data_IF_551097553208
#
_entry.id   IF_551097553208
#
_cell.length_a   1.000
_cell.length_b   1.000
_cell.length_c   1.000
_cell.angle_alpha   90.00
_cell.angle_beta   90.00
_cell.angle_gamma   90.00
#
_symmetry.space_group_name_H-M   'P 1'
#
loop_
_entity.id
_entity.type
_entity.pdbx_description
1 polymer ?
#
# COMPACT_ATOMS: atom_id res chain seq x y z
N UNK A 1 57.52 49.68 13.84
CA UNK A 1 56.39 49.27 12.65
C UNK A 1 56.87 47.64 12.69
N UNK A 2 55.66 47.09 12.60
CA UNK A 2 55.12 45.09 12.30
C UNK A 2 56.39 44.26 12.59
N UNK A 3 55.77 43.17 13.46
CA UNK A 3 55.29 41.76 13.54
C UNK A 3 55.05 41.39 14.64
N UNK A 4 53.63 41.05 15.05
CA UNK A 4 52.55 40.24 14.41
C UNK A 4 52.75 38.65 14.61
N UNK A 5 52.05 37.77 15.09
CA UNK A 5 51.85 36.46 15.07
C UNK A 5 52.68 35.36 15.98
N UNK A 6 51.80 34.34 16.87
CA UNK A 6 50.62 33.75 16.21
C UNK A 6 50.53 33.06 17.55
N UNK A 7 48.99 32.34 17.84
CA UNK A 7 48.64 31.85 19.28
C UNK A 7 47.30 30.89 18.78
N UNK A 8 47.34 29.59 19.14
CA UNK A 8 46.87 28.56 18.36
C UNK A 8 45.37 28.14 19.99
N UNK A 9 44.25 28.22 19.47
CA UNK A 9 43.65 27.37 19.96
C UNK A 9 43.11 26.69 18.72
N UNK A 10 43.57 24.94 18.86
CA UNK A 10 43.08 23.73 18.27
C UNK A 10 41.64 23.46 19.15
N UNK A 11 40.69 23.99 17.92
CA UNK A 11 39.69 23.97 18.42
C UNK A 11 39.01 22.28 17.56
N UNK A 12 39.27 21.42 18.19
CA UNK A 12 38.84 19.77 17.47
C UNK A 12 36.99 19.84 17.89
N UNK A 13 36.85 20.20 17.15
CA UNK A 13 34.84 20.03 16.56
C UNK A 13 35.58 18.70 16.22
N UNK A 14 34.66 17.60 16.72
CA UNK A 14 34.34 16.42 16.40
C UNK A 14 33.16 16.73 15.36
N UNK A 15 33.49 17.04 14.59
CA UNK A 15 32.25 16.95 13.42
C UNK A 15 31.74 15.23 13.55
N UNK A 16 30.47 14.95 14.20
CA UNK A 16 29.90 13.77 13.72
C UNK A 16 30.08 13.08 12.58
N UNK A 17 30.36 11.91 12.51
CA UNK A 17 30.65 11.46 10.87
C UNK A 17 29.07 11.39 10.61
N UNK A 18 28.87 12.45 9.58
CA UNK A 18 27.55 12.36 8.46
C UNK A 18 27.26 11.08 8.15
N UNK A 19 26.45 9.74 8.69
CA UNK A 19 26.37 8.90 7.69
C UNK A 19 26.73 9.05 6.39
N UNK A 20 28.06 7.84 5.79
CA UNK A 20 27.43 7.67 4.35
C UNK A 20 26.47 7.57 4.04
N UNK A 21 26.19 7.91 2.70
CA UNK A 21 26.27 7.76 1.87
C UNK A 21 26.07 5.93 1.17
N UNK A 22 24.49 5.69 1.60
CA UNK A 22 24.65 4.26 0.70
C UNK A 22 24.39 4.49 -0.66
N UNK A 23 25.25 4.80 -1.71
CA UNK A 23 25.45 4.70 -3.00
C UNK A 23 24.73 3.43 -3.65
N UNK A 24 23.46 3.78 -3.77
CA UNK A 24 22.65 2.68 -4.79
C UNK A 24 23.50 2.63 -6.28
N UNK A 25 23.85 1.23 -6.74
CA UNK A 25 24.44 0.93 -7.61
C UNK A 25 23.37 -0.78 -8.39
N UNK A 26 22.55 -0.16 -8.88
CA UNK A 26 22.45 -1.27 -9.30
C UNK A 26 21.14 -1.41 -10.45
N UNK A 27 21.88 -2.03 -11.74
CA UNK A 27 21.66 -2.15 -13.26
C UNK A 27 20.66 -2.45 -13.98
N UNK A 28 19.71 -1.70 -14.23
CA UNK A 28 18.39 -2.78 -14.71
C UNK A 28 18.15 -1.34 -15.99
N UNK A 29 19.13 -1.15 -17.34
CA UNK A 29 19.08 -0.57 -18.62
C UNK A 29 18.95 0.91 -18.57
N UNK A 30 18.10 1.55 -16.83
CA UNK A 30 18.27 3.09 -17.16
C UNK A 30 19.36 3.86 -16.86
N UNK A 31 19.82 4.74 -16.94
CA UNK A 31 20.45 5.61 -15.99
C UNK A 31 20.57 5.82 -14.67
N UNK A 32 21.12 5.51 -13.67
CA UNK A 32 20.72 5.76 -12.35
C UNK A 32 20.45 7.26 -12.04
N UNK A 33 19.34 7.01 -11.52
CA UNK A 33 19.02 8.44 -10.59
C UNK A 33 20.29 9.21 -10.12
N UNK A 34 20.49 10.92 -10.49
CA UNK A 34 21.73 11.52 -9.84
C UNK A 34 22.02 11.46 -8.74
N UNK A 35 23.16 11.04 -8.44
CA UNK A 35 23.65 10.49 -7.05
C UNK A 35 23.44 12.52 -6.30
N UNK A 36 22.93 11.93 -4.60
CA UNK A 36 22.83 12.83 -3.72
C UNK A 36 21.01 13.03 -3.54
N UNK A 37 20.29 12.28 -4.22
CA UNK A 37 18.82 12.18 -3.74
C UNK A 37 18.71 10.72 -3.14
N UNK A 38 19.12 11.03 -1.67
CA UNK A 38 18.59 9.98 -0.87
C UNK A 38 17.04 9.87 -0.70
N UNK A 39 16.50 8.83 -0.60
CA UNK A 39 14.96 8.68 -0.48
C UNK A 39 14.98 9.80 1.01
N UNK A 40 13.88 11.25 0.99
CA UNK A 40 13.52 11.96 1.89
C UNK A 40 12.54 11.46 2.66
N UNK A 41 12.37 10.11 3.51
CA UNK A 41 11.23 9.72 4.37
C UNK A 41 10.17 10.87 4.95
N UNK A 42 10.93 11.70 4.96
CA UNK A 42 10.50 12.84 6.32
C UNK A 42 9.69 13.45 4.96
N UNK A 43 9.43 13.81 3.71
CA UNK A 43 8.65 14.59 3.01
C UNK A 43 7.03 13.37 2.86
N UNK A 44 6.70 13.88 3.71
CA UNK A 44 5.10 13.07 4.24
C UNK A 44 4.26 14.26 2.86
N UNK A 45 4.01 13.26 2.09
CA UNK A 45 2.57 13.63 0.89
C UNK A 45 1.78 13.05 0.37
N UNK A 46 1.19 11.72 0.94
CA UNK A 46 -0.42 11.15 0.76
C UNK A 46 -0.76 10.96 2.16
N UNK A 47 -2.13 10.61 1.95
CA UNK A 47 -2.88 10.90 1.13
C UNK A 47 -2.98 12.35 0.58
N UNK A 48 -3.02 12.75 -0.54
CA UNK A 48 -3.28 14.34 -0.55
C UNK A 48 -4.00 14.88 0.17
N UNK A 49 -2.91 16.36 0.97
CA UNK A 49 -3.66 16.97 1.87
C UNK A 49 -3.86 16.57 3.26
N UNK A 50 -3.63 15.24 3.71
CA UNK A 50 -3.25 14.53 5.25
C UNK A 50 -1.95 14.59 5.25
N UNK A 51 -1.16 14.16 4.07
CA UNK A 51 0.35 14.50 4.18
C UNK A 51 0.70 13.32 5.47
N UNK A 52 0.56 12.31 5.49
CA UNK A 52 0.64 11.47 6.08
C UNK A 52 1.95 10.63 6.48
N UNK A 53 1.83 9.99 5.24
CA UNK A 53 3.14 8.71 4.41
C UNK A 53 3.92 9.94 3.60
N UNK A 54 5.01 9.00 3.29
CA UNK A 54 6.01 9.81 1.67
C UNK A 54 5.03 8.25 0.97
N UNK A 55 4.97 8.80 -0.40
CA UNK A 55 4.92 8.29 -1.41
C UNK A 55 5.12 8.76 -2.62
N UNK A 56 6.14 8.53 -3.23
CA UNK A 56 6.46 8.88 -5.04
C UNK A 56 7.27 7.99 -5.65
N UNK A 57 6.68 7.56 -6.24
CA UNK A 57 7.20 5.83 -6.86
C UNK A 57 7.31 6.29 -8.70
N UNK A 58 6.91 6.98 -8.93
CA UNK A 58 7.86 7.74 -9.84
C UNK A 58 9.44 8.22 -10.26
N UNK A 59 9.25 9.00 -8.76
CA UNK A 59 10.36 9.72 -8.76
C UNK A 59 11.52 9.26 -7.74
N UNK A 60 11.19 8.20 -6.96
CA UNK A 60 11.95 7.05 -5.74
C UNK A 60 12.55 5.40 -6.20
N UNK A 61 11.50 5.50 -7.17
CA UNK A 61 11.89 4.13 -7.82
C UNK A 61 12.19 3.72 -9.45
N UNK A 62 12.85 2.82 -9.68
CA UNK A 62 13.11 2.80 -11.16
C UNK A 62 11.47 2.13 -11.52
N UNK A 63 11.50 2.22 -13.06
CA UNK A 63 9.95 2.71 -13.91
C UNK A 63 9.43 1.30 -13.77
N UNK A 64 9.83 -0.07 -13.62
CA UNK A 64 9.51 -1.37 -13.57
C UNK A 64 8.63 -1.59 -11.91
N UNK A 65 9.85 -1.06 -11.02
CA UNK A 65 9.67 -1.47 -9.88
C UNK A 65 8.23 0.13 -9.50
N UNK A 66 8.20 0.94 -9.86
CA UNK A 66 7.52 2.29 -9.83
C UNK A 66 5.80 1.68 -10.72
N UNK A 67 5.64 1.21 -11.56
CA UNK A 67 4.53 0.60 -11.59
C UNK A 67 4.21 -0.70 -11.21
N UNK A 68 4.35 -1.68 -10.17
CA UNK A 68 4.15 -2.68 -9.49
C UNK A 68 3.96 -1.69 -8.32
N UNK A 69 4.23 -0.75 -7.77
CA UNK A 69 3.83 -0.14 -6.85
C UNK A 69 2.39 0.59 -7.07
N UNK A 70 2.45 1.19 -8.26
CA UNK A 70 0.82 1.47 -8.97
C UNK A 70 0.13 0.58 -8.49
N UNK A 71 -0.12 -0.46 -8.88
CA UNK A 71 -0.39 -1.35 -9.32
C UNK A 71 -0.84 -1.76 -7.35
N UNK A 72 -0.28 -2.02 -6.91
CA UNK A 72 -0.35 -2.35 -5.31
C UNK A 72 -1.55 -0.74 -4.85
N UNK A 73 -1.41 0.27 -5.58
CA UNK A 73 -1.71 1.49 -5.01
C UNK A 73 -3.52 1.59 -5.58
N UNK A 74 -3.46 0.98 -6.78
CA UNK A 74 -4.88 0.64 -7.63
C UNK A 74 -5.32 -0.49 -7.10
N UNK A 75 -5.44 -1.57 -6.22
CA UNK A 75 -5.55 -2.69 -5.34
C UNK A 75 -6.22 -2.37 -3.90
N UNK A 76 -5.67 -1.42 -3.49
CA UNK A 76 -6.05 -0.51 -2.11
C UNK A 76 -7.35 0.47 -2.50
N UNK A 77 -7.10 1.41 -3.91
CA UNK A 77 -8.23 1.95 -4.18
C UNK A 77 -9.43 1.22 -4.55
N UNK A 78 -9.34 0.05 -5.00
CA UNK A 78 -10.34 -1.02 -5.13
C UNK A 78 -10.83 -1.05 -4.18
N UNK A 79 -10.13 -1.58 -3.10
CA UNK A 79 -10.48 -2.01 -1.51
C UNK A 79 -11.20 -1.33 -1.03
N UNK A 80 -11.05 0.07 -0.89
CA UNK A 80 -12.34 1.12 -0.26
C UNK A 80 -13.15 1.19 -1.10
N UNK A 81 -12.89 1.79 -2.83
CA UNK A 81 -14.60 1.47 -3.38
C UNK A 81 -15.32 0.56 -2.95
N UNK A 82 -14.99 -0.67 -3.01
CA UNK A 82 -15.73 -1.59 -2.35
C UNK A 82 -16.38 -1.38 -0.97
N UNK A 83 -15.70 -0.86 0.03
CA UNK A 83 -16.56 -0.44 0.90
C UNK A 83 -17.18 0.34 1.33
N UNK A 84 -16.87 1.61 -0.01
CA UNK A 84 -17.77 2.68 0.02
C UNK A 84 -18.91 2.40 -0.62
N UNK A 85 -18.84 1.11 -1.71
CA UNK A 85 -20.51 0.62 -1.88
C UNK A 85 -21.11 -0.38 -0.87
N UNK A 86 -20.91 -0.89 0.05
CA UNK A 86 -21.12 -1.19 0.65
C UNK A 86 -21.84 -0.20 2.09
N UNK A 87 -21.45 0.79 1.89
CA UNK A 87 -22.12 1.87 2.89
C UNK A 87 -22.82 2.33 2.12
N UNK A 88 -22.61 2.56 0.65
CA UNK A 88 -23.87 2.96 0.15
C UNK A 88 -25.01 2.06 0.09
N UNK A 89 -24.70 0.61 -0.18
CA UNK A 89 -25.91 -0.29 -0.04
C UNK A 89 -26.80 -0.97 1.05
N UNK A 90 -25.86 -0.02 1.86
CA UNK A 90 -26.26 -0.35 3.93
C UNK A 90 -26.95 0.87 3.85
N UNK A 91 -27.32 2.24 3.57
CA UNK A 91 -27.95 3.21 3.70
C UNK A 91 -29.07 2.78 2.50
N UNK A 92 -29.50 2.34 1.34
CA UNK A 92 -29.95 2.38 0.77
C UNK A 92 -30.88 1.07 1.57
N UNK A 93 -30.67 0.08 1.95
CA UNK A 93 -31.35 -0.82 2.93
C UNK A 93 -31.94 -0.59 4.02
N UNK A 94 -31.47 0.63 4.86
CA UNK A 94 -31.96 1.37 5.83
C UNK A 94 -33.34 1.91 5.56
N UNK A 95 -32.80 3.24 4.35
CA UNK A 95 -33.92 3.76 3.68
C UNK A 95 -35.22 3.32 2.91
N UNK A 96 -34.74 2.04 2.46
CA UNK A 96 -36.12 1.48 1.32
C UNK A 96 -36.61 0.34 2.59
N UNK A 97 -35.95 -0.77 2.88
CA UNK A 97 -36.48 -1.76 4.06
C UNK A 97 -36.56 -1.49 5.85
N UNK A 98 -36.17 -0.33 5.46
CA UNK A 98 -36.36 -0.28 7.49
C UNK A 98 -35.85 -0.69 8.11
N UNK A 99 -34.20 -1.06 7.39
CA UNK A 99 -33.44 -1.86 8.32
C UNK A 99 -32.74 -1.44 9.28
N UNK A 100 -32.49 -1.43 10.44
CA UNK A 100 -31.60 -0.97 11.34
C UNK A 100 -30.62 -0.34 11.86
N UNK A 101 -31.01 0.64 12.04
CA UNK A 101 -29.45 1.90 11.90
C UNK A 101 -28.17 1.41 12.64
N UNK A 102 -28.32 0.18 13.31
CA UNK A 102 -27.13 0.24 13.74
C UNK A 102 -26.13 -0.39 12.98
N UNK A 103 -26.90 -1.50 11.78
CA UNK A 103 -26.24 -2.02 10.22
C UNK A 103 -25.43 -0.86 9.64
N UNK A 104 -25.76 0.91 9.93
CA UNK A 104 -24.95 1.91 9.21
C UNK A 104 -23.23 1.39 9.96
N UNK A 105 -23.38 1.39 11.70
CA UNK A 105 -22.24 1.76 12.61
C UNK A 105 -21.12 0.34 11.95
N UNK A 106 -22.23 -1.01 11.88
CA UNK A 106 -21.44 -1.88 11.38
C UNK A 106 -20.48 -1.91 10.28
N UNK A 107 -21.12 -1.18 8.86
CA UNK A 107 -20.29 -1.07 7.53
C UNK A 107 -19.41 0.27 7.61
N UNK A 108 -19.93 1.17 8.64
CA UNK A 108 -18.73 2.26 9.19
C UNK A 108 -17.04 1.64 9.51
N UNK A 109 -17.87 1.12 10.86
CA UNK A 109 -16.56 0.03 11.75
C UNK A 109 -15.95 -0.93 10.89
N UNK A 110 -16.47 -1.39 9.54
CA UNK A 110 -16.10 -2.49 8.77
C UNK A 110 -15.14 -1.71 7.75
N UNK A 111 -15.76 -0.44 7.14
CA UNK A 111 -14.74 0.47 6.18
C UNK A 111 -13.49 1.02 6.48
N UNK A 112 -13.65 1.62 7.87
CA UNK A 112 -12.37 1.80 9.06
C UNK A 112 -10.80 1.09 9.25
N UNK A 113 -11.94 -0.20 9.35
CA UNK A 113 -10.66 -1.68 9.82
C UNK A 113 -10.12 -2.09 8.54
N UNK A 114 -10.98 -2.45 7.71
CA UNK A 114 -10.51 -2.77 6.22
C UNK A 114 -10.06 -1.86 5.10
N UNK A 115 -10.32 -0.92 5.14
CA UNK A 115 -9.36 0.03 4.50
C UNK A 115 -8.09 0.87 5.15
N UNK A 116 -7.95 0.37 6.96
CA UNK A 116 -6.54 0.72 7.66
C UNK A 116 -5.82 -0.35 7.04
N UNK A 117 -6.44 -1.80 7.51
CA UNK A 117 -5.58 -3.15 6.81
C UNK A 117 -5.18 -3.08 5.51
N UNK A 118 -6.24 -2.60 4.23
CA UNK A 118 -5.82 -2.91 3.34
C UNK A 118 -4.36 -1.42 2.67
N UNK A 119 -4.66 -0.38 3.67
CA UNK A 119 -3.28 0.63 3.55
C UNK A 119 -2.42 0.09 4.03
N UNK A 120 -2.07 -0.76 5.32
CA UNK A 120 -1.22 -1.26 5.77
C UNK A 120 -0.59 -2.57 4.59
N UNK A 121 -1.41 -3.44 4.34
CA UNK A 121 -0.85 -4.00 2.98
C UNK A 121 0.12 -3.42 1.76
N UNK A 122 -0.69 -1.81 1.21
CA UNK A 122 -0.60 -1.59 0.12
C UNK A 122 1.04 -0.77 0.61
N UNK A 123 1.36 -0.15 2.24
CA UNK A 123 2.34 0.98 2.30
C UNK A 123 3.55 0.09 2.60
N UNK A 124 2.87 -1.78 2.90
CA UNK A 124 4.21 -2.60 3.60
C UNK A 124 4.53 -3.13 2.42
N UNK A 125 3.54 -3.18 1.08
CA UNK A 125 4.60 -3.47 -0.12
C UNK A 125 5.44 -2.61 -0.68
N UNK A 126 4.84 -1.25 -0.79
CA UNK A 126 5.52 -0.30 -1.01
C UNK A 126 6.75 0.48 -0.59
N UNK A 127 6.76 0.09 0.66
CA UNK A 127 8.34 0.12 1.55
C UNK A 127 9.39 -1.16 1.68
N UNK A 128 8.80 -2.37 1.67
CA UNK A 128 9.44 -3.67 0.56
C UNK A 128 10.36 -3.32 -0.52
N UNK A 129 9.98 -3.08 -1.87
CA UNK A 129 10.11 -2.22 -2.49
C UNK A 129 11.45 -1.07 -2.62
N UNK A 130 10.83 -0.15 -1.88
CA UNK A 130 11.76 1.17 -2.01
C UNK A 130 12.81 0.76 -0.75
N UNK A 131 12.94 0.60 0.34
CA UNK A 131 14.29 0.08 1.14
C UNK A 131 14.51 -0.89 0.68
N UNK A 132 14.36 -2.00 -0.42
CA UNK A 132 14.70 -3.46 -0.59
C UNK A 132 15.20 -4.44 0.56
N UNK A 133 13.94 -4.34 1.60
CA UNK A 133 13.58 -5.30 2.96
C UNK A 133 13.06 -6.08 2.76
N UNK A 134 13.37 -7.04 3.27
CA UNK A 134 13.13 -8.78 3.19
C UNK A 134 12.24 -8.88 4.01
N UNK A 135 12.47 -8.38 5.32
CA UNK A 135 11.15 -8.74 6.22
C UNK A 135 9.99 -7.54 5.96
N UNK A 136 9.83 -6.06 5.26
CA UNK A 136 8.89 -5.37 4.93
C UNK A 136 8.37 -6.50 3.83
N UNK A 137 9.47 -6.78 3.26
CA UNK A 137 8.42 -7.56 2.12
C UNK A 137 7.43 -9.29 2.57
N UNK A 138 8.28 -9.57 3.55
CA UNK A 138 7.85 -11.08 3.77
C UNK A 138 6.37 -10.54 4.58
N UNK A 139 6.53 -9.20 5.53
CA UNK A 139 4.97 -8.85 5.91
C UNK A 139 3.93 -8.78 5.31
N UNK A 140 4.45 -7.96 4.30
CA UNK A 140 3.49 -7.75 3.11
C UNK A 140 2.86 -8.77 2.56
N UNK A 141 3.79 -10.34 2.35
CA UNK A 141 3.67 -11.52 1.85
C UNK A 141 2.64 -11.93 2.74
N UNK A 142 2.79 -12.25 4.04
CA UNK A 142 1.61 -12.19 5.00
C UNK A 142 0.73 -11.99 5.38
N UNK A 143 0.50 -10.30 4.80
CA UNK A 143 -0.62 -9.61 5.33
C UNK A 143 -1.50 -9.37 4.11
N UNK A 144 -1.05 -9.45 2.66
CA UNK A 144 -2.01 -9.83 1.77
C UNK A 144 -2.53 -11.41 1.71
N UNK A 145 -1.61 -12.34 2.26
CA UNK A 145 -2.11 -13.54 1.78
C UNK A 145 -3.40 -13.66 2.86
N UNK A 146 -3.45 -13.06 4.25
CA UNK A 146 -4.60 -13.04 5.39
C UNK A 146 -5.93 -11.88 4.36
N UNK A 147 -5.80 -10.80 3.84
CA UNK A 147 -6.50 -10.20 2.95
C UNK A 147 -6.90 -10.99 1.63
N UNK A 148 -6.23 -11.45 1.12
CA UNK A 148 -6.70 -12.59 -0.07
C UNK A 148 -8.18 -12.98 0.41
N UNK A 149 -7.39 -14.10 1.47
CA UNK A 149 -8.68 -14.82 2.07
C UNK A 149 -10.01 -14.09 2.72
N UNK A 150 -9.59 -13.05 3.41
CA UNK A 150 -10.73 -12.32 3.38
C UNK A 150 -11.59 -12.12 2.45
N UNK A 151 -11.29 -11.39 1.42
CA UNK A 151 -11.55 -11.16 0.08
C UNK A 151 -12.38 -11.88 -0.64
N UNK A 152 -12.23 -13.41 -0.49
CA UNK A 152 -12.22 -15.06 -1.01
C UNK A 152 -13.48 -14.96 -0.33
N UNK A 153 -13.80 -14.85 1.31
CA UNK A 153 -15.00 -14.71 2.01
C UNK A 153 -15.57 -13.81 1.65
N UNK A 154 -15.81 -12.73 1.68
CA UNK A 154 -16.89 -11.62 1.44
C UNK A 154 -17.32 -11.90 -0.34
N UNK A 155 -16.25 -11.91 -1.39
CA UNK A 155 -16.82 -12.58 -2.56
C UNK A 155 -18.18 -13.83 -2.48
N UNK A 156 -17.78 -15.17 -1.66
CA UNK A 156 -18.14 -16.07 -1.68
C UNK A 156 -19.63 -15.89 -0.91
N UNK A 157 -19.66 -15.87 0.64
CA UNK A 157 -20.56 -15.87 1.55
C UNK A 157 -21.45 -14.73 1.87
N UNK A 158 -20.75 -13.46 1.43
CA UNK A 158 -21.24 -12.21 2.11
C UNK A 158 -21.46 -12.25 3.74
N UNK A 159 -21.41 -11.48 4.08
CA UNK A 159 -21.30 -11.15 5.51
C UNK A 159 -21.77 -9.94 5.89
N UNK A 160 -22.95 -10.07 6.94
CA UNK A 160 -23.90 -8.77 7.50
C UNK A 160 -24.29 -7.97 6.32
N UNK A 161 -23.33 -6.52 5.91
CA UNK A 161 -23.80 -6.12 4.49
C UNK A 161 -23.34 -6.51 3.45
N UNK A 162 -22.75 -7.14 3.29
CA UNK A 162 -22.23 -7.33 2.04
C UNK A 162 -22.44 -8.19 1.28
N UNK A 163 -22.88 -8.55 -0.25
CA UNK A 163 -23.54 -9.26 -0.90
C UNK A 163 -22.82 -9.94 -1.66
N UNK A 164 -22.42 -11.24 -1.11
CA UNK A 164 -21.65 -12.34 -2.04
C UNK A 164 -22.79 -12.94 -2.77
N UNK A 165 -21.68 -14.14 -4.12
CA UNK A 165 -22.44 -14.82 -4.89
C UNK A 165 -23.56 -15.76 -4.18
N UNK A 166 -23.54 -16.25 -3.10
CA UNK A 166 -24.24 -17.20 -2.30
C UNK A 166 -25.68 -16.59 -2.49
N UNK A 167 -25.49 -14.97 -2.12
CA UNK A 167 -27.45 -14.36 -1.58
C UNK A 167 -27.91 -14.60 -2.63
N UNK A 168 -27.66 -14.20 -3.83
CA UNK A 168 -28.60 -14.35 -5.11
C UNK A 168 -29.31 -15.59 -4.94
N UNK A 169 -28.54 -17.28 -5.09
CA UNK A 169 -28.97 -18.50 -4.78
C UNK A 169 -29.75 -18.52 -4.08
N UNK A 170 -29.89 -17.88 -2.88
CA UNK A 170 -30.67 -18.59 -1.65
C UNK A 170 -32.40 -17.15 -1.72
N UNK A 171 -31.90 -16.47 -2.04
CA UNK A 171 -33.01 -15.34 -2.31
C UNK A 171 -34.07 -14.80 -3.37
N UNK A 172 -33.40 -15.45 -4.37
CA UNK A 172 -33.73 -14.71 -5.98
C UNK A 172 -34.37 -13.16 -5.86
N UNK A 173 -33.27 -12.43 -5.68
CA UNK A 173 -33.27 -10.93 -5.49
C UNK A 173 -33.77 -10.31 -6.92
N UNK A 174 -34.17 -9.38 -7.33
CA UNK A 174 -34.80 -9.16 -8.08
C UNK A 174 -34.51 -7.31 -8.58
N UNK A 175 -34.93 -6.57 -9.72
CA UNK A 175 -34.36 -5.27 -9.97
C UNK A 175 -32.65 -4.72 -8.87
N UNK A 176 -32.93 -4.08 -8.53
CA UNK A 176 -31.56 -2.85 -8.35
C UNK A 176 -30.46 -3.85 -7.36
N UNK A 177 -31.40 -4.99 -6.57
CA UNK A 177 -30.24 -5.99 -4.79
C UNK A 177 -29.74 -7.16 -6.80
N UNK A 178 -30.49 -7.07 -7.60
CA UNK A 178 -29.26 -8.24 -8.52
C UNK A 178 -28.33 -7.76 -8.74
N UNK A 179 -28.19 -6.40 -9.49
CA UNK A 179 -27.46 -5.25 -10.11
C UNK A 179 -26.66 -5.19 -9.01
N UNK A 180 -27.00 -4.80 -7.84
CA UNK A 180 -26.18 -4.70 -6.54
C UNK A 180 -25.08 -5.80 -6.04
N UNK A 181 -25.55 -7.29 -6.28
CA UNK A 181 -24.97 -8.42 -5.69
C UNK A 181 -23.88 -8.58 -6.90
N UNK A 182 -24.27 -8.24 -8.34
CA UNK A 182 -23.16 -8.80 -9.41
C UNK A 182 -22.12 -7.37 -9.49
N UNK A 183 -22.59 -6.50 -9.02
CA UNK A 183 -21.41 -5.17 -8.98
C UNK A 183 -20.56 -5.28 -7.71
N UNK A 184 -21.35 -5.93 -6.80
CA UNK A 184 -20.45 -6.02 -5.22
C UNK A 184 -19.27 -7.15 -5.39
N UNK A 185 -19.81 -8.00 -6.42
CA UNK A 185 -19.14 -9.45 -6.51
C UNK A 185 -17.91 -9.27 -7.23
N UNK A 186 -18.40 -8.43 -8.34
CA UNK A 186 -17.54 -8.18 -9.32
C UNK A 186 -16.17 -7.47 -8.92
N UNK A 187 -16.26 -6.98 -8.05
CA UNK A 187 -15.43 -5.56 -7.61
C UNK A 187 -14.57 -6.43 -6.29
N UNK A 188 -15.46 -7.10 -5.25
CA UNK A 188 -14.67 -8.06 -4.95
C UNK A 188 -13.72 -9.48 -5.40
N UNK A 189 -13.73 -9.83 -6.54
CA UNK A 189 -13.19 -10.23 -7.73
C UNK A 189 -12.28 -9.84 -8.20
N UNK A 190 -12.29 -8.54 -8.54
CA UNK A 190 -11.13 -7.51 -9.17
C UNK A 190 -10.24 -7.67 -7.80
N UNK A 191 -10.57 -7.25 -7.33
CA UNK A 191 -9.60 -6.89 -5.70
C UNK A 191 -8.92 -8.13 -5.47
N UNK A 192 -9.32 -9.67 -5.45
CA UNK A 192 -8.76 -10.23 -5.30
C UNK A 192 -8.20 -11.11 -5.80
N UNK A 193 -8.42 -11.37 -7.03
CA UNK A 193 -7.47 -10.96 -8.69
C UNK A 193 -6.49 -10.75 -8.89
N UNK A 194 -6.77 -9.32 -8.63
CA UNK A 194 -5.48 -8.22 -8.14
C UNK A 194 -4.67 -8.25 -7.24
N UNK A 195 -4.85 -8.70 -5.91
CA UNK A 195 -4.04 -8.67 -4.63
C UNK A 195 -3.36 -10.40 -5.21
N UNK A 196 -4.08 -11.19 -5.78
CA UNK A 196 -3.29 -12.60 -6.05
C UNK A 196 -2.00 -12.25 -7.03
N UNK A 197 -1.82 -11.52 -7.92
CA UNK A 197 -1.53 -10.94 -9.01
C UNK A 197 -0.04 -9.97 -8.07
N UNK A 198 -0.27 -8.80 -7.86
CA UNK A 198 0.90 -8.10 -6.76
C UNK A 198 1.20 -9.34 -5.75
N UNK A 199 0.28 -10.41 -5.32
CA UNK A 199 1.56 -10.61 -4.70
C UNK A 199 2.46 -12.16 -5.42
N UNK A 200 1.64 -12.56 -6.19
CA UNK A 200 3.11 -13.60 -7.18
C UNK A 200 3.72 -12.56 -7.63
N UNK A 201 4.02 -11.13 -8.37
CA UNK A 201 4.91 -10.14 -8.55
C UNK A 201 5.60 -10.18 -7.23
N UNK A 202 5.03 -10.12 -6.38
CA UNK A 202 6.40 -10.13 -5.23
C UNK A 202 6.84 -11.24 -4.29
N UNK A 203 6.72 -12.18 -4.77
CA UNK A 203 7.12 -13.34 -4.43
C UNK A 203 8.32 -13.54 -5.24
N UNK A 204 8.51 -13.43 -6.63
CA UNK A 204 8.97 -13.17 -7.60
C UNK A 204 10.32 -11.99 -7.93
N UNK A 205 9.81 -10.55 -6.93
CA UNK A 205 10.52 -9.74 -6.51
C UNK A 205 11.83 -10.37 -5.61
N UNK A 206 12.86 -10.41 -6.37
CA UNK A 206 14.11 -10.30 -5.56
C UNK A 206 15.19 -9.35 -5.07
N UNK A 207 14.70 -9.16 -3.77
CA UNK A 207 16.03 -7.46 -3.69
C UNK A 207 17.41 -8.16 -3.56
N UNK A 208 17.76 -8.01 -4.76
CA UNK A 208 19.53 -8.02 -4.99
C UNK A 208 19.87 -7.18 -3.97
N UNK A 209 21.00 -7.60 -2.91
CA UNK A 209 22.11 -6.97 -1.93
C UNK A 209 22.87 -6.46 -2.79
N UNK A 210 23.00 -5.63 -2.18
CA UNK A 210 24.19 -4.35 -2.97
C UNK A 210 25.65 -5.58 -2.30
N UNK A 211 25.70 -5.93 -1.10
CA UNK A 211 26.14 -6.86 -0.78
C UNK A 211 26.88 -7.74 -1.35
N UNK A 212 26.48 -7.99 -2.34
CA UNK A 212 26.42 -9.34 -3.25
C UNK A 212 27.06 -8.81 -4.61
N UNK A 213 27.21 -7.48 -4.68
CA UNK A 213 28.11 -6.45 -5.70
C UNK A 213 29.66 -6.56 -5.82
N UNK A 214 29.88 -7.01 -4.23
CA UNK A 214 31.33 -6.21 -3.97
C UNK A 214 31.73 -5.11 -3.67
N UNK A 215 30.59 -4.55 -3.79
CA UNK A 215 31.16 -3.00 -3.98
C UNK A 215 31.26 -2.32 -1.74
N UNK A 216 32.20 -2.64 -1.00
CA UNK A 216 32.41 -2.20 0.24
C UNK A 216 31.99 -0.60 0.25
N UNK A 217 31.56 -0.44 1.34
CA UNK A 217 31.27 0.69 1.71
C UNK A 217 32.28 1.94 2.28
#
# INVERSE_FOLDING_TARGET
MNSAVESPPASSRNVAPQGSDQQYSFNVTGPPPPPGRGLDWNDLNYPKGAKLFHYRPQDDLPINVAHRCNLLHANYLVAVAVLLVNIVNTIITILAYKAPWINLLYTFLNFIIFASAAFTVFYLGYLGMAMRSKKHLLYYKIAAGVMIIIGLYFMLAGGGAINGFLKDLTYHVRGYWWFAVILESLMWFAYVALSCYNLYLMIRFCPVRFDDLGVNP
#
